data_IF_930438865625
#
_entry.id   IF_930438865625
#
_cell.length_a   1.000
_cell.length_b   1.000
_cell.length_c   1.000
_cell.angle_alpha   90.00
_cell.angle_beta   90.00
_cell.angle_gamma   90.00
#
_symmetry.space_group_name_H-M   'P 1'
#
loop_
_entity.id
_entity.type
_entity.pdbx_description
1 polymer ?
#
# COMPACT_ATOMS: atom_id res chain seq x y z
N UNK A 1 -11.16 11.03 -12.24
CA UNK A 1 -10.37 11.95 -13.14
C UNK A 1 -10.59 13.22 -11.91
N UNK A 2 -9.02 13.58 -11.32
CA UNK A 2 -8.97 14.96 -10.51
C UNK A 2 -9.12 16.25 -11.44
N UNK A 3 -9.65 17.07 -11.39
CA UNK A 3 -9.60 18.36 -11.80
C UNK A 3 -8.85 19.20 -11.41
N UNK A 4 -7.58 20.18 -11.70
CA UNK A 4 -7.01 20.96 -11.33
C UNK A 4 -6.62 21.65 -11.89
N UNK A 5 -6.92 23.11 -11.18
CA UNK A 5 -7.22 24.27 -12.14
C UNK A 5 -5.55 25.59 -11.37
N UNK A 6 -4.73 25.66 -12.47
CA UNK A 6 -3.82 26.25 -12.27
C UNK A 6 -3.38 27.14 -12.41
N UNK A 7 -3.66 28.77 -11.59
CA UNK A 7 -3.71 30.08 -11.86
C UNK A 7 -1.23 30.05 -12.31
N UNK A 8 -0.80 31.29 -13.21
CA UNK A 8 0.84 31.35 -13.14
C UNK A 8 1.07 31.20 -12.34
N UNK A 9 2.22 30.78 -12.19
CA UNK A 9 3.41 30.61 -10.57
C UNK A 9 2.49 29.29 -9.91
N UNK A 10 1.70 28.82 -9.84
CA UNK A 10 1.31 27.51 -9.31
C UNK A 10 1.98 26.11 -9.46
N UNK A 11 1.84 25.19 -8.41
CA UNK A 11 2.78 23.90 -8.47
C UNK A 11 2.06 22.93 -7.79
N UNK A 12 2.10 21.71 -8.85
CA UNK A 12 1.85 20.23 -8.15
C UNK A 12 2.82 19.62 -8.42
N UNK A 13 2.63 18.95 -6.78
CA UNK A 13 3.68 18.16 -6.50
C UNK A 13 3.49 17.02 -6.93
N UNK A 14 4.19 15.66 -7.48
CA UNK A 14 3.91 14.47 -7.65
C UNK A 14 4.61 13.53 -7.28
N UNK A 15 4.32 12.76 -6.04
CA UNK A 15 5.34 12.62 -4.80
C UNK A 15 6.46 13.94 -4.16
N UNK A 16 7.01 13.28 -3.50
CA UNK A 16 7.71 13.74 -3.04
C UNK A 16 9.19 15.04 -3.48
N UNK A 17 9.88 14.40 -5.14
CA UNK A 17 10.86 14.58 -5.64
C UNK A 17 10.65 15.37 -6.92
N UNK A 18 9.35 15.65 -7.23
CA UNK A 18 8.97 16.01 -8.60
C UNK A 18 8.11 17.20 -8.21
N UNK A 19 8.17 18.32 -8.88
CA UNK A 19 7.22 19.83 -8.91
C UNK A 19 7.25 20.19 -10.41
N UNK A 20 6.34 20.35 -10.54
CA UNK A 20 5.07 20.91 -12.03
C UNK A 20 4.84 21.97 -11.83
N UNK A 21 5.44 22.99 -12.20
CA UNK A 21 4.64 24.58 -12.36
C UNK A 21 4.54 25.28 -13.39
N UNK A 22 2.95 25.61 -13.20
CA UNK A 22 2.41 26.28 -14.11
C UNK A 22 2.72 27.54 -14.93
N UNK A 23 3.50 27.87 -16.01
CA UNK A 23 4.20 28.90 -16.19
C UNK A 23 3.83 29.58 -17.34
N UNK A 24 2.39 29.72 -17.20
CA UNK A 24 1.09 30.49 -18.42
C UNK A 24 0.83 29.66 -19.53
N UNK A 25 0.42 29.74 -20.02
CA UNK A 25 -0.14 29.27 -21.86
C UNK A 25 -0.96 30.53 -22.78
N UNK A 26 -0.81 30.42 -23.69
CA UNK A 26 -1.87 31.04 -24.67
C UNK A 26 -2.44 29.99 -25.86
N UNK A 27 -3.49 30.76 -26.07
CA UNK A 27 -4.69 29.53 -26.60
C UNK A 27 -5.03 28.05 -26.63
N UNK A 28 -4.57 27.36 -27.40
CA UNK A 28 -4.33 25.99 -27.13
C UNK A 28 -2.93 25.46 -26.49
N UNK A 29 -2.02 26.21 -26.39
CA UNK A 29 -0.56 26.05 -25.40
C UNK A 29 -0.84 26.36 -24.18
N UNK A 30 0.11 25.46 -23.54
CA UNK A 30 0.14 25.39 -21.91
C UNK A 30 1.64 25.32 -21.73
N UNK A 31 2.39 26.12 -21.16
CA UNK A 31 3.92 26.35 -20.63
C UNK A 31 3.79 25.63 -18.86
N UNK A 32 4.97 24.79 -19.27
CA UNK A 32 4.94 23.35 -17.81
C UNK A 32 6.42 23.82 -18.07
N UNK A 33 7.18 23.78 -16.38
CA UNK A 33 8.40 24.30 -15.75
C UNK A 33 7.84 22.74 -15.01
N UNK A 34 8.88 21.89 -15.55
CA UNK A 34 8.82 20.63 -14.65
C UNK A 34 10.50 20.72 -13.90
N UNK A 35 10.73 20.79 -12.86
CA UNK A 35 11.60 20.38 -11.42
C UNK A 35 11.62 18.95 -10.91
N UNK A 36 13.06 18.17 -11.33
CA UNK A 36 13.08 16.32 -11.66
C UNK A 36 14.48 16.24 -11.37
N UNK A 37 14.65 15.14 -10.22
CA UNK A 37 15.67 14.76 -10.48
C UNK A 37 16.50 14.06 -11.57
N UNK A 38 18.04 14.11 -12.18
CA UNK A 38 18.00 14.87 -13.47
C UNK A 38 18.78 12.86 -13.69
N UNK A 39 18.08 11.76 -13.24
CA UNK A 39 18.08 10.58 -13.37
C UNK A 39 16.58 10.33 -13.78
N UNK A 40 15.48 11.29 -13.98
CA UNK A 40 14.82 10.82 -14.37
C UNK A 40 14.35 11.07 -15.35
N UNK A 41 13.89 10.52 -16.72
CA UNK A 41 14.25 10.16 -17.89
C UNK A 41 12.98 11.34 -18.07
N UNK A 42 13.08 12.27 -18.75
CA UNK A 42 11.52 12.92 -18.76
C UNK A 42 11.79 13.52 -20.74
N UNK A 43 11.14 12.42 -21.54
CA UNK A 43 11.01 12.47 -22.79
C UNK A 43 9.47 13.38 -23.15
N UNK A 44 9.71 14.24 -24.27
CA UNK A 44 8.53 14.38 -24.87
C UNK A 44 7.74 13.44 -26.16
N UNK A 45 7.15 12.71 -25.75
CA UNK A 45 6.41 11.90 -26.19
C UNK A 45 5.51 12.52 -27.66
N UNK A 46 6.57 12.34 -28.92
CA UNK A 46 5.68 13.17 -29.91
C UNK A 46 5.21 11.47 -30.31
N UNK A 47 4.21 11.26 -30.07
CA UNK A 47 3.11 10.11 -30.33
C UNK A 47 3.20 10.25 -32.14
N UNK A 48 3.87 9.97 -32.55
CA UNK A 48 4.15 9.39 -34.46
C UNK A 48 3.86 7.87 -34.32
N UNK A 49 2.76 7.43 -34.14
CA UNK A 49 2.54 6.35 -34.56
C UNK A 49 2.88 4.91 -35.32
N UNK A 50 3.60 5.93 -36.73
CA UNK A 50 3.60 5.17 -37.53
C UNK A 50 5.21 5.51 -37.54
N UNK A 51 6.02 4.01 -37.66
CA UNK A 51 7.67 3.64 -37.12
C UNK A 51 8.14 4.49 -38.87
N UNK A 52 7.39 4.74 -39.69
CA UNK A 52 8.20 4.92 -41.24
C UNK A 52 8.53 5.83 -41.16
N UNK A 53 7.32 6.94 -40.17
CA UNK A 53 7.25 8.28 -40.40
C UNK A 53 8.50 9.07 -39.31
N UNK A 54 8.92 8.28 -38.41
CA UNK A 54 10.45 8.72 -37.58
C UNK A 54 11.28 9.03 -38.60
N UNK A 55 11.57 10.15 -38.66
CA UNK A 55 12.38 10.72 -39.63
C UNK A 55 13.50 10.48 -38.51
N UNK A 56 14.25 9.34 -38.78
CA UNK A 56 15.59 9.28 -38.26
C UNK A 56 16.59 10.76 -38.89
N UNK A 57 16.58 11.86 -37.96
CA UNK A 57 16.80 12.94 -38.52
C UNK A 57 18.58 12.76 -38.32
N UNK A 58 18.85 11.56 -38.80
CA UNK A 58 20.77 12.20 -39.00
C UNK A 58 21.43 12.88 -40.54
N UNK A 59 20.94 13.85 -40.28
CA UNK A 59 21.86 14.78 -41.57
C UNK A 59 23.15 14.06 -41.97
N UNK A 60 23.33 13.49 -42.92
CA UNK A 60 24.92 13.16 -42.68
C UNK A 60 25.66 14.77 -43.02
N UNK A 61 26.08 15.13 -42.03
CA UNK A 61 27.13 16.01 -42.13
C UNK A 61 28.62 15.42 -43.11
N UNK A 62 28.90 16.55 -44.14
CA UNK A 62 29.44 16.38 -45.42
C UNK A 62 30.87 15.56 -45.11
N UNK A 63 31.57 15.83 -43.57
CA UNK A 63 32.53 14.92 -43.12
C UNK A 63 32.41 13.34 -42.66
N UNK A 64 31.65 13.44 -42.51
CA UNK A 64 31.47 11.95 -41.55
C UNK A 64 31.38 10.65 -42.33
N UNK A 65 32.78 9.98 -42.21
CA UNK A 65 32.64 8.54 -43.13
C UNK A 65 30.85 8.04 -43.26
N UNK A 66 31.05 7.08 -43.88
CA UNK A 66 29.68 6.18 -43.84
C UNK A 66 30.22 5.02 -42.86
N UNK A 67 31.08 4.61 -42.59
CA UNK A 67 32.07 3.41 -41.31
C UNK A 67 31.16 4.22 -39.93
N UNK A 68 31.20 5.53 -39.80
CA UNK A 68 31.15 6.14 -37.99
C UNK A 68 29.91 6.45 -38.41
N UNK A 69 28.96 6.65 -39.49
CA UNK A 69 27.35 6.94 -39.55
C UNK A 69 27.16 5.42 -38.84
N UNK A 70 27.34 4.61 -39.70
CA UNK A 70 27.15 2.87 -38.91
C UNK A 70 27.24 2.98 -37.49
N UNK A 71 28.42 3.32 -37.43
CA UNK A 71 28.37 3.28 -35.74
C UNK A 71 27.38 4.28 -34.97
N UNK A 72 27.18 5.52 -35.03
CA UNK A 72 26.78 6.32 -34.33
C UNK A 72 25.07 5.67 -34.27
N UNK A 73 24.49 4.85 -35.48
CA UNK A 73 23.20 3.97 -35.52
C UNK A 73 23.19 2.82 -34.45
N UNK A 74 24.60 2.06 -34.77
CA UNK A 74 24.55 1.26 -33.66
C UNK A 74 24.36 1.30 -32.43
N UNK A 75 24.96 2.86 -31.84
CA UNK A 75 24.81 3.55 -30.34
C UNK A 75 23.51 3.99 -30.31
N UNK A 76 22.88 4.54 -30.93
CA UNK A 76 21.19 4.73 -30.97
C UNK A 76 20.67 3.57 -30.64
N UNK A 77 20.60 2.55 -31.54
CA UNK A 77 20.07 1.57 -30.89
C UNK A 77 20.18 0.58 -29.74
N UNK A 78 21.47 1.04 -29.42
CA UNK A 78 21.73 0.59 -27.87
C UNK A 78 21.42 1.71 -27.07
N UNK A 79 20.85 2.41 -26.83
CA UNK A 79 20.60 3.72 -26.07
C UNK A 79 19.07 3.69 -25.91
N UNK A 80 18.26 3.00 -26.84
CA UNK A 80 16.99 2.87 -27.20
C UNK A 80 16.19 1.98 -26.31
N UNK A 81 17.31 0.36 -26.52
CA UNK A 81 17.17 -0.54 -26.27
C UNK A 81 17.82 0.07 -24.52
N UNK A 82 18.54 0.25 -24.03
CA UNK A 82 18.61 0.88 -22.36
C UNK A 82 17.30 1.68 -22.28
N UNK A 83 17.02 2.42 -22.96
CA UNK A 83 15.97 3.20 -22.27
C UNK A 83 14.92 2.67 -22.54
N UNK A 84 14.31 1.21 -22.50
CA UNK A 84 13.31 0.41 -22.49
C UNK A 84 13.99 -0.52 -21.31
N UNK A 85 14.95 -0.76 -21.42
CA UNK A 85 15.60 -1.78 -19.64
C UNK A 85 14.92 -0.78 -18.83
N UNK A 86 15.06 0.69 -18.91
CA UNK A 86 15.41 1.39 -17.93
C UNK A 86 13.90 1.88 -17.46
N UNK A 87 13.19 1.86 -18.41
CA UNK A 87 11.58 2.10 -18.18
C UNK A 87 10.67 0.82 -17.48
N UNK A 88 11.43 -0.35 -18.13
CA UNK A 88 10.80 -1.73 -17.32
C UNK A 88 10.75 -1.56 -15.93
N UNK A 89 12.76 -1.50 -15.45
CA UNK A 89 12.84 -1.24 -14.28
C UNK A 89 12.20 -0.48 -13.42
N UNK A 90 12.23 1.59 -13.85
CA UNK A 90 10.70 1.66 -13.27
C UNK A 90 9.94 1.63 -12.84
N UNK A 91 9.18 1.16 -13.86
CA UNK A 91 8.04 0.30 -13.89
C UNK A 91 7.68 -0.70 -12.33
N UNK A 92 9.07 -1.84 -12.79
CA UNK A 92 8.83 -3.06 -11.16
C UNK A 92 9.42 -1.79 -10.09
N UNK A 93 10.05 -1.24 -9.97
CA UNK A 93 10.44 -0.20 -8.70
C UNK A 93 9.20 0.27 -8.09
N UNK A 94 8.29 1.26 -9.03
CA UNK A 94 7.09 1.11 -8.56
C UNK A 94 6.01 0.50 -8.14
N UNK A 95 6.01 -0.84 -8.48
CA UNK A 95 5.18 -1.73 -7.98
C UNK A 95 5.75 -2.58 -6.79
N UNK A 96 6.86 -2.47 -6.82
CA UNK A 96 7.98 -2.83 -5.48
C UNK A 96 6.96 -1.81 -4.26
N UNK A 97 7.09 -0.71 -4.58
CA UNK A 97 6.80 -0.09 -3.55
C UNK A 97 5.32 -0.09 -3.35
N UNK A 98 4.93 -0.17 -4.41
CA UNK A 98 2.98 -0.53 -4.04
C UNK A 98 2.45 -1.54 -3.30
N UNK A 99 3.82 -2.77 -3.51
CA UNK A 99 3.59 -3.84 -2.58
C UNK A 99 4.37 -3.77 -1.27
N UNK A 100 5.62 -3.22 -1.17
CA UNK A 100 5.55 -2.86 0.21
C UNK A 100 4.49 -1.91 1.08
N UNK A 101 4.50 -0.74 0.64
CA UNK A 101 3.14 -0.21 1.10
C UNK A 101 1.55 -1.19 1.43
N UNK A 102 1.04 -2.16 0.92
CA UNK A 102 0.29 -2.71 0.85
C UNK A 102 0.29 -3.96 1.82
N UNK A 103 1.71 -4.15 1.83
CA UNK A 103 2.27 -5.31 3.25
C UNK A 103 2.32 -4.44 4.80
N UNK A 104 2.80 -3.60 4.59
CA UNK A 104 2.78 -2.22 5.75
C UNK A 104 1.11 -2.22 6.13
N UNK A 105 0.16 -1.86 5.26
CA UNK A 105 -1.17 -1.42 5.77
C UNK A 105 -1.49 -3.45 6.10
N UNK A 106 -1.70 -4.12 5.53
CA UNK A 106 -1.73 -5.79 5.91
C UNK A 106 -1.42 -5.69 6.94
N UNK A 107 -0.07 -5.77 7.53
CA UNK A 107 0.10 -5.83 8.71
C UNK A 107 -0.24 -4.89 10.21
N UNK A 108 -0.75 -4.25 9.94
CA UNK A 108 -1.34 -3.10 10.74
C UNK A 108 -3.01 -3.59 10.65
N UNK A 109 -3.52 -4.16 9.91
CA UNK A 109 -4.58 -4.72 9.34
C UNK A 109 -4.46 -6.17 10.77
N UNK A 110 -4.13 -6.99 10.22
CA UNK A 110 -3.89 -7.98 10.88
C UNK A 110 -3.75 -7.74 12.27
N UNK A 111 -2.51 -7.30 12.79
CA UNK A 111 -2.44 -6.52 14.32
C UNK A 111 -3.95 -6.13 15.02
N UNK A 112 -4.36 -5.17 14.33
CA UNK A 112 -5.73 -4.44 14.61
C UNK A 112 -6.55 -5.44 14.87
N UNK A 113 -7.16 -6.61 14.08
CA UNK A 113 -7.60 -7.45 13.99
C UNK A 113 -7.64 -8.78 14.72
N UNK A 114 -6.42 -9.25 15.04
CA UNK A 114 -5.96 -10.18 16.61
C UNK A 114 -6.25 -9.57 17.25
N UNK A 115 -6.20 -8.44 17.81
CA UNK A 115 -6.23 -7.40 18.64
C UNK A 115 -7.35 -7.39 19.30
N UNK A 116 -8.64 -7.37 18.26
CA UNK A 116 -9.33 -7.19 18.71
C UNK A 116 -10.70 -8.73 18.44
N UNK A 117 -9.97 -9.65 17.90
CA UNK A 117 -10.49 -10.89 18.06
C UNK A 117 -9.43 -11.60 19.38
N UNK A 118 -8.50 -11.02 20.23
CA UNK A 118 -8.69 -11.61 21.57
C UNK A 118 -9.43 -10.89 22.31
N UNK A 119 -9.44 -9.68 22.54
CA UNK A 119 -10.79 -8.65 23.30
C UNK A 119 -12.26 -9.47 23.11
N UNK A 120 -12.33 -10.23 22.06
CA UNK A 120 -13.80 -11.01 21.80
C UNK A 120 -14.13 -12.31 22.32
N UNK A 121 -12.86 -13.02 21.64
CA UNK A 121 -12.07 -14.94 21.87
C UNK A 121 -11.69 -15.27 23.20
N UNK A 122 -10.86 -13.85 23.41
CA UNK A 122 -10.18 -14.36 24.79
C UNK A 122 -10.96 -13.74 26.04
N UNK A 123 -11.88 -15.25 26.97
CA UNK A 123 -12.27 -14.45 27.70
C UNK A 123 -11.16 -14.39 29.16
N UNK A 124 -11.62 -13.23 30.14
CA UNK A 124 -11.18 -12.71 30.54
C UNK A 124 -10.96 -13.81 31.54
N UNK A 125 -9.97 -14.51 31.58
CA UNK A 125 -9.74 -15.39 32.74
C UNK A 125 -9.80 -15.25 34.28
N UNK A 126 -9.46 -14.49 34.73
CA UNK A 126 -9.46 -13.58 36.18
C UNK A 126 -11.22 -13.89 36.55
N UNK A 127 -12.20 -13.19 35.27
CA UNK A 127 -13.78 -13.14 35.70
C UNK A 127 -14.18 -14.63 35.66
N UNK A 128 -13.59 -15.47 34.32
CA UNK A 128 -14.13 -16.96 34.36
C UNK A 128 -13.57 -18.06 35.68
N UNK A 129 -12.04 -17.66 36.29
CA UNK A 129 -12.13 -18.13 37.75
C UNK A 129 -13.32 -17.81 38.84
N UNK A 130 -13.55 -16.49 38.81
CA UNK A 130 -14.23 -16.18 39.42
C UNK A 130 -15.29 -16.61 39.76
N UNK A 131 -16.16 -16.69 38.12
CA UNK A 131 -16.88 -17.81 38.08
C UNK A 131 -17.24 -18.75 38.71
N UNK A 132 -16.29 -19.72 38.15
CA UNK A 132 -15.94 -21.31 38.31
C UNK A 132 -16.05 -21.48 39.99
N UNK A 133 -15.15 -20.31 40.52
CA UNK A 133 -14.95 -20.56 41.95
C UNK A 133 -16.07 -20.87 42.65
N UNK A 134 -16.85 -19.32 42.11
CA UNK A 134 -18.67 -19.35 42.75
C UNK A 134 -19.30 -20.13 42.71
N UNK A 135 -18.92 -20.71 41.35
CA UNK A 135 -20.15 -22.22 41.36
C UNK A 135 -19.40 -23.56 41.78
N UNK A 136 -18.08 -23.58 42.25
CA UNK A 136 -18.00 -24.88 43.07
C UNK A 136 -18.58 -24.46 44.57
N UNK A 137 -18.10 -23.05 44.84
CA UNK A 137 -18.47 -22.81 46.63
C UNK A 137 -19.92 -23.03 46.66
N UNK A 138 -20.73 -22.87 45.83
CA UNK A 138 -22.41 -23.16 45.10
C UNK A 138 -22.45 -24.20 45.39
N UNK A 139 -22.14 -25.54 44.38
CA UNK A 139 -22.01 -26.88 44.38
C UNK A 139 -21.64 -27.35 45.84
N UNK A 140 -20.83 -27.00 46.70
CA UNK A 140 -20.40 -27.62 47.52
C UNK A 140 -21.12 -27.00 48.57
N UNK A 141 -21.85 -26.05 48.92
CA UNK A 141 -23.22 -25.28 49.53
C UNK A 141 -24.47 -26.63 49.40
N UNK A 142 -24.84 -26.39 48.33
CA UNK A 142 -26.18 -26.91 47.76
C UNK A 142 -25.90 -28.34 47.99
N UNK A 143 -24.58 -29.08 48.13
CA UNK A 143 -24.58 -30.32 49.01
C UNK A 143 -24.97 -30.69 50.59
N UNK A 144 -24.08 -29.27 51.13
CA UNK A 144 -24.41 -29.46 53.02
C UNK A 144 -25.74 -28.53 53.11
N UNK A 145 -26.56 -27.99 52.15
CA UNK A 145 -27.26 -27.89 52.13
C UNK A 145 -28.64 -28.85 52.11
N UNK A 146 -28.26 -29.63 51.48
CA UNK A 146 -29.35 -31.07 50.66
C UNK A 146 -29.12 -31.99 52.07
N UNK A 147 -27.79 -31.87 52.56
CA UNK A 147 -27.64 -32.90 53.13
C UNK A 147 -28.35 -32.56 55.15
N UNK A 148 -28.15 -31.18 54.96
CA UNK A 148 -28.76 -30.82 56.51
C UNK A 148 -30.46 -30.46 56.54
N UNK A 149 -30.66 -30.26 55.19
CA UNK A 149 -32.18 -30.44 55.00
C UNK A 149 -33.18 -31.94 55.21
N UNK A 150 -31.98 -32.56 54.70
CA UNK A 150 -32.06 -34.46 55.01
C UNK A 150 -32.65 -35.20 56.56
N UNK A 151 -31.53 -34.11 56.85
CA UNK A 151 -31.25 -34.49 58.33
C UNK A 151 -32.52 -34.11 59.42
N UNK A 152 -32.77 -32.39 59.32
CA UNK A 152 -33.64 -31.90 59.73
C UNK A 152 -35.17 -32.64 59.62
N UNK A 153 -35.33 -32.92 58.40
CA UNK A 153 -36.60 -33.69 58.07
C UNK A 153 -36.73 -35.00 59.00
N UNK A 154 -36.09 -35.29 59.34
CA UNK A 154 -35.70 -36.75 60.11
C UNK A 154 -36.12 -36.58 61.80
N UNK A 155 -35.51 -35.42 62.09
CA UNK A 155 -35.33 -34.81 63.63
C UNK A 155 -37.20 -34.67 63.54
N UNK A 156 -37.95 -33.79 63.04
CA UNK A 156 -39.42 -33.39 63.27
C UNK A 156 -40.24 -34.66 63.02
N UNK A 157 -39.50 -35.94 62.10
CA UNK A 157 -40.52 -37.30 62.04
C UNK A 157 -40.13 -37.77 63.98
N UNK A 158 -38.83 -37.49 64.62
CA UNK A 158 -38.50 -38.30 65.78
C UNK A 158 -39.29 -37.16 66.68
N UNK A 159 -39.98 -36.10 66.36
CA UNK A 159 -40.52 -35.16 67.32
C UNK A 159 -42.31 -35.24 66.95
N UNK A 160 -42.78 -36.10 66.19
CA UNK A 160 -44.01 -36.63 65.83
C UNK A 160 -44.61 -38.18 66.48
N UNK A 161 -43.20 -38.78 66.89
CA UNK A 161 -43.67 -40.15 67.20
C UNK A 161 -43.37 -40.40 68.75
#
# INVERSE_FOLDING_TARGET
MLKLSLKEGQYVNIGDDIRIVFAGGIGKHCRLLIDAPKELNIARSNNEPDPAKRKDTYYPDPEISNEAQKEIQRIDRISEAISKVSSQRSSLGAVQNRLEHTINNLDNVVENTTSAESRIRDTDMAKEMVNYSKNNILAQAGQSMLAQANQSNQGVLSLLQ
#
